data_IF_264641180435
#
_entry.id   IF_264641180435
#
_cell.length_a   1.000
_cell.length_b   1.000
_cell.length_c   1.000
_cell.angle_alpha   90.00
_cell.angle_beta   90.00
_cell.angle_gamma   90.00
#
_symmetry.space_group_name_H-M   'P 1'
#
loop_
_entity.id
_entity.type
_entity.pdbx_description
1 polymer ?
#
# COMPACT_ATOMS: atom_id res chain seq x y z
N UNK A 1 -24.41 -32.25 9.37
CA UNK A 1 -23.17 -32.23 10.25
C UNK A 1 -22.19 -32.07 9.39
N UNK A 2 -21.64 -32.57 8.57
CA UNK A 2 -20.32 -32.55 7.38
C UNK A 2 -21.03 -31.82 6.32
N UNK A 3 -22.02 -31.36 6.31
CA UNK A 3 -22.15 -30.42 5.26
C UNK A 3 -21.39 -29.21 5.99
N UNK A 4 -21.71 -28.33 6.99
CA UNK A 4 -21.09 -27.49 8.20
C UNK A 4 -19.96 -27.65 8.34
N UNK A 5 -19.40 -28.43 8.75
CA UNK A 5 -18.23 -28.78 8.71
C UNK A 5 -16.99 -28.50 7.26
N UNK A 6 -17.61 -29.08 6.05
CA UNK A 6 -17.25 -28.55 4.77
C UNK A 6 -17.35 -27.32 4.50
N UNK A 7 -18.29 -26.17 5.15
CA UNK A 7 -18.63 -24.75 4.35
C UNK A 7 -17.86 -24.30 5.65
N UNK A 8 -17.54 -24.47 6.44
CA UNK A 8 -16.90 -23.39 7.72
C UNK A 8 -14.81 -23.61 7.26
N UNK A 9 -14.28 -25.11 6.52
CA UNK A 9 -13.00 -25.41 6.25
C UNK A 9 -13.22 -24.00 5.15
N UNK A 10 -14.24 -24.58 4.13
CA UNK A 10 -14.25 -23.64 2.78
C UNK A 10 -14.21 -22.02 3.08
N UNK A 11 -14.84 -21.57 4.31
CA UNK A 11 -14.79 -19.91 4.61
C UNK A 11 -13.64 -20.36 4.96
N UNK A 12 -12.67 -20.56 6.14
CA UNK A 12 -11.66 -20.75 6.67
C UNK A 12 -10.40 -20.24 5.58
N UNK A 13 -10.56 -21.21 4.31
CA UNK A 13 -9.65 -20.58 3.02
C UNK A 13 -9.95 -19.77 2.85
N UNK A 14 -11.13 -19.57 2.43
CA UNK A 14 -11.33 -18.23 1.56
C UNK A 14 -10.94 -17.38 1.98
N UNK A 15 -10.36 -16.92 3.89
CA UNK A 15 -10.32 -15.98 4.28
C UNK A 15 -8.99 -15.78 4.56
N UNK A 16 -8.22 -16.58 4.70
CA UNK A 16 -7.03 -17.26 4.86
C UNK A 16 -6.33 -16.72 3.04
N UNK A 17 -6.74 -17.14 2.27
CA UNK A 17 -5.86 -16.26 0.74
C UNK A 17 -6.15 -14.79 0.93
N UNK A 18 -7.54 -14.23 1.71
CA UNK A 18 -7.72 -12.81 1.21
C UNK A 18 -6.84 -11.91 1.98
N UNK A 19 -6.55 -12.78 3.48
CA UNK A 19 -5.69 -11.94 4.39
C UNK A 19 -4.17 -12.05 3.65
N UNK A 20 -3.67 -13.04 2.65
CA UNK A 20 -2.42 -13.17 2.64
C UNK A 20 -2.41 -12.00 1.30
N UNK A 21 -3.35 -12.27 0.50
CA UNK A 21 -3.35 -11.06 -0.63
C UNK A 21 -3.80 -9.74 0.22
N UNK A 22 -4.61 -8.89 1.33
CA UNK A 22 -4.60 -7.89 1.59
C UNK A 22 -2.60 -7.65 2.20
N UNK A 23 -2.51 -8.73 2.57
CA UNK A 23 -0.79 -8.47 3.82
C UNK A 23 -0.08 -8.09 2.50
N UNK A 24 0.40 -9.18 1.38
CA UNK A 24 1.06 -9.07 -0.35
C UNK A 24 0.51 -7.49 -0.74
N UNK A 25 -0.25 -7.02 -0.72
CA UNK A 25 -0.29 -5.45 -1.15
C UNK A 25 -0.38 -4.64 -0.05
N UNK A 26 -0.13 -4.66 1.01
CA UNK A 26 0.52 -3.79 2.04
C UNK A 26 1.87 -3.68 2.23
N UNK A 27 2.31 -4.63 1.62
CA UNK A 27 3.54 -5.07 1.14
C UNK A 27 4.49 -4.00 0.38
N UNK A 28 3.81 -4.14 -0.69
CA UNK A 28 4.00 -3.36 -1.91
C UNK A 28 4.02 -1.70 -1.78
N UNK A 29 2.90 -1.56 -1.25
CA UNK A 29 2.64 -0.09 -0.49
C UNK A 29 3.96 0.55 -0.12
N UNK A 30 3.97 -0.26 1.23
CA UNK A 30 5.06 -0.22 2.27
C UNK A 30 6.61 0.37 1.68
N UNK A 31 6.38 -0.65 0.77
CA UNK A 31 8.09 -0.78 -0.22
C UNK A 31 7.86 0.62 -0.78
N UNK A 32 6.95 1.23 -1.54
CA UNK A 32 6.75 2.08 -2.42
C UNK A 32 7.35 3.45 -1.62
N UNK A 33 6.45 3.20 -0.41
CA UNK A 33 6.45 4.52 0.29
C UNK A 33 8.05 4.96 1.28
N UNK A 34 8.60 3.37 1.31
CA UNK A 34 10.13 3.18 1.76
C UNK A 34 10.70 3.82 0.40
N UNK A 35 10.46 3.41 -0.53
CA UNK A 35 11.20 3.73 -1.75
C UNK A 35 11.24 5.63 -1.78
N UNK A 36 10.37 5.97 -1.39
CA UNK A 36 10.13 7.58 -1.92
C UNK A 36 11.15 8.34 -0.52
N UNK A 37 11.00 7.46 0.58
CA UNK A 37 11.85 8.07 1.67
C UNK A 37 12.69 7.98 1.42
N UNK A 38 13.87 6.93 0.94
CA UNK A 38 15.09 6.60 0.80
C UNK A 38 15.85 7.43 -0.05
N UNK A 39 14.77 8.27 -1.44
CA UNK A 39 15.67 9.06 -2.26
C UNK A 39 15.32 10.61 -1.55
N UNK A 40 14.51 10.75 -0.59
CA UNK A 40 14.16 12.09 -0.32
C UNK A 40 15.58 11.91 0.90
N UNK A 41 16.30 11.14 1.83
CA UNK A 41 17.05 10.80 2.22
C UNK A 41 18.38 10.97 1.75
N UNK A 42 18.48 10.50 0.41
CA UNK A 42 20.05 10.78 -0.28
C UNK A 42 19.78 11.99 -0.93
N UNK A 43 19.27 12.77 -0.98
CA UNK A 43 18.53 14.13 -1.03
C UNK A 43 18.74 14.51 -2.78
N UNK A 44 18.00 13.93 -3.65
CA UNK A 44 17.89 13.77 -5.18
C UNK A 44 17.04 13.74 -5.17
N UNK A 45 16.18 15.52 -5.60
CA UNK A 45 14.55 15.84 -6.09
C UNK A 45 14.74 15.14 -6.87
N UNK A 46 14.84 14.53 -7.72
CA UNK A 46 14.65 13.82 -9.06
C UNK A 46 14.21 12.72 -9.13
N UNK A 47 14.74 11.86 -8.51
CA UNK A 47 14.64 10.37 -7.61
C UNK A 47 13.56 10.51 -7.07
N UNK A 48 13.45 11.00 -6.20
CA UNK A 48 12.32 11.55 -4.85
C UNK A 48 10.82 11.41 -5.79
N UNK A 49 11.22 12.76 -6.83
CA UNK A 49 9.83 12.82 -7.48
C UNK A 49 9.47 11.27 -8.77
N UNK A 50 10.45 10.72 -9.00
CA UNK A 50 10.00 9.64 -10.24
C UNK A 50 9.53 8.72 -8.85
N UNK A 51 9.97 8.34 -7.62
CA UNK A 51 9.49 7.17 -6.81
C UNK A 51 8.03 7.74 -5.95
N UNK A 52 8.03 8.95 -6.24
CA UNK A 52 6.95 9.37 -5.77
C UNK A 52 5.61 9.35 -6.28
N UNK A 53 5.97 9.83 -7.85
CA UNK A 53 4.61 9.13 -8.88
C UNK A 53 4.22 7.56 -8.57
N UNK A 54 5.35 6.86 -8.59
CA UNK A 54 5.13 5.16 -8.50
C UNK A 54 4.08 5.25 -7.65
N UNK A 55 4.66 5.55 -6.33
CA UNK A 55 4.25 5.41 -4.74
C UNK A 55 2.45 6.12 -4.83
N UNK A 56 2.71 6.89 -5.76
CA UNK A 56 1.24 8.05 -5.42
C UNK A 56 0.33 6.89 -6.68
N UNK A 57 0.84 6.07 -7.65
CA UNK A 57 0.01 5.83 -8.83
C UNK A 57 -0.92 4.57 -7.59
N UNK A 58 0.33 3.67 -6.32
CA UNK A 58 0.25 2.44 -5.86
C UNK A 58 -1.12 3.01 -4.39
N UNK A 59 -0.83 3.95 -3.79
CA UNK A 59 -1.50 4.59 -3.09
C UNK A 59 -2.78 4.55 -3.47
N UNK A 60 -3.06 5.22 -4.81
CA UNK A 60 -4.58 5.36 -5.16
C UNK A 60 -4.76 4.05 -5.16
N UNK A 61 -4.81 2.80 -6.31
CA UNK A 61 -5.15 1.83 -6.26
C UNK A 61 -5.39 1.05 -5.66
N UNK A 62 -4.33 0.60 -3.77
CA UNK A 62 -4.73 0.59 -2.60
C UNK A 62 -6.14 1.23 -1.94
N UNK A 63 -6.37 2.55 -2.07
CA UNK A 63 -7.32 3.36 -1.86
C UNK A 63 -8.75 2.84 -2.56
N UNK A 64 -8.72 2.61 -3.77
CA UNK A 64 -10.06 2.35 -4.64
C UNK A 64 -10.20 0.40 -4.12
N UNK A 65 -9.47 -0.16 -4.09
CA UNK A 65 -9.33 -1.71 -3.58
C UNK A 65 -9.71 -1.33 -1.97
N UNK A 66 -10.18 -0.43 -1.25
CA UNK A 66 -9.91 -0.31 -0.11
C UNK A 66 -9.33 -1.10 1.15
N UNK A 67 -8.28 -1.28 0.37
CA UNK A 67 -7.28 -2.08 1.25
C UNK A 67 -6.04 -0.84 2.34
N UNK A 68 -6.15 0.50 1.54
CA UNK A 68 -5.94 1.52 3.27
C UNK A 68 -7.21 2.45 2.63
N UNK A 69 -7.28 3.11 3.77
CA UNK A 69 -8.18 4.40 3.86
C UNK A 69 -7.90 5.20 3.09
N UNK A 70 -8.74 6.08 2.03
CA UNK A 70 -8.54 7.45 0.83
C UNK A 70 -7.68 7.90 2.11
N UNK A 71 -8.39 8.26 3.39
CA UNK A 71 -7.97 9.90 4.20
C UNK A 71 -6.56 9.46 4.38
N UNK A 72 -5.87 7.77 4.44
CA UNK A 72 -4.80 7.48 4.63
C UNK A 72 -3.97 7.66 3.78
N UNK A 73 -4.27 7.62 2.19
CA UNK A 73 -3.32 7.92 0.85
C UNK A 73 -3.22 9.57 0.68
N UNK A 74 -4.19 10.08 0.97
CA UNK A 74 -4.19 11.40 0.96
C UNK A 74 -3.12 12.27 1.66
N UNK A 75 -2.99 11.57 2.77
CA UNK A 75 -2.23 12.10 4.49
C UNK A 75 -0.46 11.54 3.66
N UNK A 76 -0.13 10.02 3.10
CA UNK A 76 0.83 9.91 2.97
C UNK A 76 1.31 10.78 1.78
N UNK A 77 0.61 11.07 0.39
CA UNK A 77 0.94 11.06 -0.76
C UNK A 77 1.44 13.07 0.02
N UNK A 78 0.20 14.13 0.72
CA UNK A 78 0.48 15.12 1.17
C UNK A 78 1.87 15.42 1.93
N UNK A 79 2.02 14.47 2.99
CA UNK A 79 3.48 14.66 3.37
C UNK A 79 4.74 14.01 2.72
N UNK A 80 4.62 13.09 1.80
CA UNK A 80 5.89 12.79 0.99
C UNK A 80 6.11 14.12 -0.22
N UNK A 81 4.71 14.80 -0.63
CA UNK A 81 4.64 15.98 -1.67
C UNK A 81 5.79 16.98 -0.71
N UNK A 82 5.58 17.50 0.68
CA UNK A 82 6.11 18.23 1.22
C UNK A 82 7.67 18.32 1.51
N UNK A 83 8.17 17.26 1.97
CA UNK A 83 9.60 16.62 2.13
C UNK A 83 9.80 16.45 0.13
N UNK A 84 9.90 16.17 -0.89
CA UNK A 84 10.33 16.32 -2.23
C UNK A 84 10.39 17.90 -2.19
N UNK A 85 9.50 18.84 -2.14
CA UNK A 85 9.26 20.36 -1.79
C UNK A 85 10.74 20.71 -1.54
N UNK A 86 11.02 20.38 0.12
CA UNK A 86 11.98 21.26 1.07
C UNK A 86 13.30 20.67 0.29
N UNK A 87 13.41 19.90 -0.35
CA UNK A 87 14.63 19.34 -1.14
C UNK A 87 14.80 20.20 -1.96
#
# INVERSE_FOLDING_TARGET
EKLRIKSALKRANQNTKRNALKSSQRALTRTAVKAVKTAIDSGDKQSASEAFKKAEKVLDTMANKKIIHANKASRTKSRLSKRIKSL
#
